data_IF_641146890777
#
_entry.id   IF_641146890777
#
_cell.length_a   1.000
_cell.length_b   1.000
_cell.length_c   1.000
_cell.angle_alpha   90.00
_cell.angle_beta   90.00
_cell.angle_gamma   90.00
#
_symmetry.space_group_name_H-M   'P 1'
#
loop_
_entity.id
_entity.type
_entity.pdbx_description
1 polymer ?
#
# COMPACT_ATOMS: atom_id res chain seq x y z
N UNK A 1 -10.34 9.86 -2.89
CA UNK A 1 -9.21 9.73 -3.49
C UNK A 1 -7.96 10.73 -4.21
N UNK A 2 -7.56 11.26 -3.29
CA UNK A 2 -6.80 12.81 -3.42
C UNK A 2 -5.33 12.60 -4.28
N UNK A 3 -5.49 13.91 -4.94
CA UNK A 3 -4.60 14.31 -5.64
C UNK A 3 -4.27 15.56 -5.78
N UNK A 4 -3.34 15.82 -5.80
CA UNK A 4 -2.15 17.14 -5.39
C UNK A 4 -0.92 17.42 -6.12
N UNK A 5 -1.18 17.91 -7.57
CA UNK A 5 0.02 17.81 -8.27
C UNK A 5 0.78 18.90 -7.75
N UNK A 6 0.72 19.78 -7.47
CA UNK A 6 1.35 20.74 -7.21
C UNK A 6 2.40 20.76 -5.86
N UNK A 7 2.14 19.92 -4.75
CA UNK A 7 2.94 19.06 -3.93
C UNK A 7 3.39 18.05 -4.32
N UNK A 8 3.14 17.59 -5.32
CA UNK A 8 3.11 15.96 -5.86
C UNK A 8 2.98 14.89 -4.83
N UNK A 9 1.67 14.40 -4.14
CA UNK A 9 1.14 13.63 -3.39
C UNK A 9 -0.19 13.42 -4.31
N UNK A 10 -0.16 12.03 -3.72
CA UNK A 10 -1.34 10.92 -4.45
C UNK A 10 -1.46 9.83 -3.21
N UNK A 11 -2.83 9.77 -3.48
CA UNK A 11 -3.77 8.82 -2.01
C UNK A 11 -3.75 7.58 -3.13
N UNK A 12 -3.36 5.74 -2.80
CA UNK A 12 -4.05 4.95 -3.32
C UNK A 12 -5.39 4.93 -2.92
N UNK A 13 -6.51 4.59 -3.30
CA UNK A 13 -7.97 5.02 -2.71
C UNK A 13 -8.46 3.66 -3.86
N UNK A 14 -9.02 3.05 -3.05
CA UNK A 14 -10.81 2.41 -3.65
C UNK A 14 -10.23 0.56 -3.97
N UNK A 15 -8.97 0.75 -3.04
CA UNK A 15 -8.88 -0.77 -3.43
C UNK A 15 -9.31 -1.95 -2.92
N UNK A 16 -9.97 -2.73 -3.92
CA UNK A 16 -10.64 -4.30 -3.87
C UNK A 16 -10.25 -4.74 -4.50
N UNK A 17 -10.11 -5.87 -4.14
CA UNK A 17 -9.40 -7.39 -4.67
C UNK A 17 -10.55 -8.29 -4.76
N UNK A 18 -10.57 -8.83 -5.82
CA UNK A 18 -11.42 -10.16 -5.84
C UNK A 18 -10.55 -11.29 -4.87
N UNK A 19 -11.69 -12.52 -4.10
CA UNK A 19 -11.44 -13.46 -3.37
C UNK A 19 -10.39 -14.34 -4.05
N UNK A 20 -10.45 -14.44 -5.40
CA UNK A 20 -9.25 -15.10 -6.24
C UNK A 20 -7.75 -14.73 -6.05
N UNK A 21 -7.51 -12.98 -5.85
CA UNK A 21 -6.45 -12.69 -5.31
C UNK A 21 -6.17 -12.49 -4.04
N UNK A 22 -6.52 -13.38 -3.33
CA UNK A 22 -6.60 -13.04 -1.63
C UNK A 22 -5.29 -14.35 -1.88
N UNK A 23 -4.25 -14.14 -0.64
CA UNK A 23 -2.93 -14.93 -0.79
C UNK A 23 -2.19 -15.15 -2.12
N UNK A 24 -2.12 -14.39 -2.90
CA UNK A 24 -1.83 -14.61 -4.36
C UNK A 24 -0.35 -13.80 -4.09
N UNK A 25 0.68 -13.67 -4.98
CA UNK A 25 1.78 -12.02 -5.20
C UNK A 25 1.14 -11.11 -6.17
N UNK A 26 -0.17 -11.09 -6.77
CA UNK A 26 -0.92 -10.61 -7.63
C UNK A 26 -1.29 -9.39 -6.89
N UNK A 27 -1.92 -9.17 -5.81
CA UNK A 27 -2.51 -7.74 -5.37
C UNK A 27 -1.02 -7.16 -5.18
N UNK A 28 0.51 -7.88 -4.20
CA UNK A 28 1.23 -6.87 -3.90
C UNK A 28 2.21 -6.17 -5.24
N UNK A 29 2.31 -7.42 -6.29
CA UNK A 29 2.59 -6.54 -8.07
C UNK A 29 1.85 -5.70 -8.29
N UNK A 30 0.55 -5.85 -8.47
CA UNK A 30 -0.62 -4.59 -8.16
C UNK A 30 0.15 -3.24 -7.73
N UNK A 31 0.64 -3.28 -6.55
CA UNK A 31 0.98 -2.16 -5.33
C UNK A 31 2.34 -2.18 -5.84
N UNK A 32 3.33 -2.71 -6.35
CA UNK A 32 4.31 -1.99 -6.78
C UNK A 32 4.61 -1.53 -7.74
N UNK A 33 3.98 -1.98 -8.69
CA UNK A 33 3.78 -1.39 -9.88
C UNK A 33 3.32 -0.03 -9.83
N UNK A 34 2.24 0.20 -9.28
CA UNK A 34 1.52 1.02 -8.59
C UNK A 34 2.64 2.70 -8.17
N UNK A 35 3.33 2.17 -7.16
CA UNK A 35 4.88 2.63 -6.49
C UNK A 35 5.42 2.87 -7.19
N UNK A 36 5.85 1.85 -8.43
CA UNK A 36 6.71 2.81 -9.26
C UNK A 36 6.06 3.41 -10.06
N UNK A 37 5.66 3.42 -10.44
CA UNK A 37 4.67 4.66 -11.57
C UNK A 37 4.83 6.11 -10.60
N UNK A 38 4.04 5.87 -9.45
CA UNK A 38 3.88 7.30 -8.72
C UNK A 38 5.67 7.72 -8.48
N UNK A 39 6.56 7.15 -8.50
CA UNK A 39 7.61 7.20 -7.69
C UNK A 39 8.76 7.67 -9.20
N UNK A 40 8.57 6.98 -9.45
CA UNK A 40 9.74 6.65 -10.80
C UNK A 40 9.11 7.40 -12.11
N UNK A 41 8.24 7.82 -12.26
CA UNK A 41 7.59 8.46 -13.70
C UNK A 41 7.29 9.48 -13.59
N UNK A 42 6.12 9.45 -12.52
CA UNK A 42 5.69 10.92 -12.08
C UNK A 42 6.38 12.01 -11.13
N UNK A 43 7.73 10.95 -10.00
CA UNK A 43 8.38 11.91 -9.80
C UNK A 43 7.69 12.64 -8.64
N UNK A 44 6.11 11.95 -7.61
CA UNK A 44 5.90 11.69 -6.78
C UNK A 44 6.65 12.26 -5.71
N UNK A 45 6.22 12.78 -4.49
CA UNK A 45 7.47 13.07 -3.08
C UNK A 45 6.07 12.19 -2.00
N UNK A 46 5.01 11.94 -1.99
CA UNK A 46 4.64 11.30 -1.12
C UNK A 46 2.96 10.40 -1.79
N UNK A 47 3.08 9.45 -1.41
CA UNK A 47 2.14 8.18 -1.50
C UNK A 47 1.21 7.84 -0.29
N UNK A 48 -0.16 8.23 -0.29
CA UNK A 48 -0.63 8.00 0.68
C UNK A 48 -1.65 6.78 0.73
N UNK A 49 -1.71 6.12 1.61
CA UNK A 49 -3.18 5.16 2.36
C UNK A 49 -3.81 5.78 3.27
N UNK A 50 -5.35 5.52 2.80
CA UNK A 50 -5.94 6.08 3.95
C UNK A 50 -7.21 4.88 3.87
N UNK A 51 -7.76 4.14 5.56
CA UNK A 51 -8.59 3.36 5.77
C UNK A 51 -8.90 3.70 6.94
N UNK A 52 -10.76 3.50 7.22
CA UNK A 52 -11.30 3.03 8.22
C UNK A 52 -10.53 2.49 9.41
N UNK A 53 -10.12 3.37 10.33
CA UNK A 53 -9.59 2.87 11.78
C UNK A 53 -9.74 1.39 12.14
N UNK A 54 -10.97 1.28 12.21
CA UNK A 54 -11.82 -0.46 12.29
C UNK A 54 -11.13 -1.35 11.46
N UNK A 55 -10.62 -0.96 10.26
CA UNK A 55 -10.10 -1.89 9.32
C UNK A 55 -9.13 -2.52 9.24
N UNK A 56 -8.72 -3.62 10.24
CA UNK A 56 -8.12 -3.84 10.35
C UNK A 56 -6.82 -4.85 9.28
N UNK A 57 -7.58 -5.37 8.28
CA UNK A 57 -7.35 -5.66 7.13
C UNK A 57 -6.29 -4.80 6.56
N UNK A 58 -6.70 -3.27 6.32
CA UNK A 58 -6.34 -2.72 5.30
C UNK A 58 -5.63 -1.67 5.83
N UNK A 59 -5.41 -1.84 7.37
CA UNK A 59 -4.19 -1.26 8.26
C UNK A 59 -3.16 -2.14 8.09
N UNK A 60 -3.08 -3.72 8.42
CA UNK A 60 -2.56 -4.70 7.91
C UNK A 60 -1.52 -4.29 6.90
N UNK A 61 -2.11 -4.78 6.09
CA UNK A 61 -2.11 -4.13 4.44
C UNK A 61 -1.25 -3.59 4.16
N UNK A 62 -1.74 -1.81 4.31
CA UNK A 62 -0.64 -0.96 4.07
C UNK A 62 0.71 -1.39 5.14
N UNK A 63 0.49 -1.44 6.42
CA UNK A 63 1.69 -1.72 7.15
C UNK A 63 2.76 -2.77 6.52
N UNK A 64 1.94 -3.58 5.86
CA UNK A 64 3.14 -5.20 5.20
C UNK A 64 3.37 -4.27 3.64
N UNK A 65 3.14 -3.33 3.33
CA UNK A 65 3.20 -2.74 1.48
C UNK A 65 4.87 -1.76 2.26
N UNK A 66 4.91 -1.47 3.74
CA UNK A 66 6.05 0.00 4.22
C UNK A 66 5.20 0.87 4.04
N UNK A 67 4.02 1.32 4.06
CA UNK A 67 3.30 2.80 4.38
C UNK A 67 3.78 2.55 6.07
N UNK A 68 4.05 3.87 6.40
CA UNK A 68 4.40 4.57 7.92
C UNK A 68 2.81 5.07 8.05
N UNK A 69 2.67 4.94 9.84
CA UNK A 69 1.20 5.16 10.10
C UNK A 69 1.61 6.69 10.36
N UNK A 70 0.81 7.72 10.45
CA UNK A 70 1.06 8.87 10.57
C UNK A 70 0.24 9.43 10.99
N UNK A 71 -0.84 8.55 11.91
CA UNK A 71 -1.76 9.11 12.65
C UNK A 71 -3.44 8.79 11.93
N UNK A 72 -4.33 8.63 13.28
CA UNK A 72 -6.09 9.12 13.33
C UNK A 72 -6.62 10.30 13.31
N UNK A 73 -7.32 10.33 12.25
CA UNK A 73 -8.34 11.35 11.95
C UNK A 73 -9.88 11.57 12.36
N UNK A 74 -9.84 11.43 14.05
CA UNK A 74 -10.94 11.42 14.73
C UNK A 74 -12.49 11.75 13.76
N UNK A 75 -13.61 11.18 13.99
CA UNK A 75 -14.95 11.95 13.20
C UNK A 75 -14.61 12.31 11.85
N UNK A 76 -13.68 11.61 11.36
CA UNK A 76 -13.59 12.33 9.99
C UNK A 76 -14.61 12.20 9.02
N UNK A 77 -15.40 10.90 8.71
CA UNK A 77 -16.81 11.30 8.11
C UNK A 77 -17.36 9.93 8.95
N UNK A 78 -19.09 10.42 8.67
CA UNK A 78 -20.06 9.66 8.67
C UNK A 78 -20.36 8.66 7.63
N UNK A 79 -20.08 7.19 7.47
CA UNK A 79 -20.28 6.50 6.56
C UNK A 79 -21.28 5.40 6.82
N UNK A 80 -22.63 4.59 5.70
CA UNK A 80 -23.13 3.48 6.69
C UNK A 80 -23.76 3.71 7.64
N UNK A 81 -24.19 4.84 8.20
CA UNK A 81 -25.15 4.98 9.55
C UNK A 81 -23.87 5.18 10.54
N UNK A 82 -22.58 5.34 10.48
CA UNK A 82 -21.88 5.19 11.53
C UNK A 82 -20.84 6.35 11.37
N UNK A 83 -20.11 6.25 12.79
CA UNK A 83 -19.06 7.20 12.45
C UNK A 83 -17.91 6.43 11.84
N UNK A 84 -16.72 7.39 10.95
CA UNK A 84 -15.78 6.61 10.51
C UNK A 84 -14.24 7.50 11.37
N UNK A 85 -13.53 6.93 11.87
CA UNK A 85 -12.42 7.39 12.13
C UNK A 85 -11.40 7.29 10.98
N UNK A 86 -10.18 7.68 10.51
CA UNK A 86 -9.27 7.40 9.25
C UNK A 86 -8.16 7.80 9.76
N UNK A 87 -7.79 6.19 10.00
CA UNK A 87 -6.15 5.75 9.85
C UNK A 87 -5.39 6.55 8.48
N UNK A 88 -4.74 7.10 8.57
CA UNK A 88 -3.66 8.00 7.18
C UNK A 88 -2.33 7.23 7.46
N UNK A 89 -1.87 6.50 6.60
CA UNK A 89 -0.38 6.28 6.35
C UNK A 89 0.37 7.09 5.19
N UNK A 90 1.63 6.71 4.96
CA UNK A 90 2.22 7.41 3.48
C UNK A 90 3.49 6.31 3.30
N UNK A 91 4.16 6.56 2.17
CA UNK A 91 5.45 6.38 1.90
C UNK A 91 5.91 7.47 1.38
N UNK A 92 6.98 8.25 1.33
CA UNK A 92 7.68 9.09 0.90
C UNK A 92 8.99 8.86 0.06
N UNK A 93 9.33 9.98 -0.94
CA UNK A 93 10.37 9.40 -2.10
C UNK A 93 11.39 9.10 -1.41
N UNK A 94 12.13 9.33 -0.18
CA UNK A 94 13.31 9.02 0.56
C UNK A 94 13.36 7.44 0.78
N UNK A 95 11.78 6.92 0.44
CA UNK A 95 11.78 5.09 1.47
C UNK A 95 11.67 4.64 0.26
N UNK A 96 11.22 5.20 -1.23
CA UNK A 96 11.09 4.48 -1.93
C UNK A 96 12.54 3.24 -2.68
N UNK A 97 13.46 3.94 -2.72
CA UNK A 97 14.73 2.77 -3.07
C UNK A 97 14.83 1.81 -2.28
N UNK A 98 15.12 1.77 -0.80
CA UNK A 98 14.53 0.33 -0.20
C UNK A 98 13.60 -0.63 -0.57
N UNK A 99 12.28 0.12 -0.05
CA UNK A 99 10.94 -0.47 -0.52
C UNK A 99 11.20 -0.87 -2.50
N UNK A 100 11.31 -0.27 -3.22
CA UNK A 100 11.87 -1.07 -4.65
C UNK A 100 12.42 -1.67 -4.30
N UNK A 101 13.34 -1.98 -3.84
CA UNK A 101 14.39 -3.43 -3.43
C UNK A 101 14.41 -4.49 -2.99
N UNK A 102 13.43 -4.16 -1.43
CA UNK A 102 12.30 -5.41 -0.77
C UNK A 102 11.68 -5.87 -1.87
N UNK A 103 10.57 -5.17 -2.70
CA UNK A 103 9.31 -5.38 -3.64
C UNK A 103 10.01 -6.62 -4.98
N UNK A 104 11.25 -5.62 -5.53
CA UNK A 104 12.12 -6.50 -6.44
C UNK A 104 12.24 -7.94 -6.23
N UNK A 105 12.95 -8.08 -4.91
CA UNK A 105 13.56 -9.27 -4.31
C UNK A 105 11.98 -10.41 -3.89
N UNK A 106 11.36 -9.53 -3.39
CA UNK A 106 9.87 -10.56 -2.75
C UNK A 106 9.71 -11.00 -4.04
N UNK A 107 9.33 -10.39 -5.35
CA UNK A 107 8.58 -10.56 -6.32
C UNK A 107 9.46 -11.80 -7.44
N UNK A 108 10.57 -11.77 -7.00
CA UNK A 108 11.68 -12.59 -7.75
C UNK A 108 10.95 -14.17 -7.89
N UNK A 109 11.03 -14.73 -9.17
CA UNK A 109 10.46 -16.03 -8.95
C UNK A 109 11.06 -16.97 -8.26
N UNK A 110 12.23 -17.03 -7.80
CA UNK A 110 13.23 -17.83 -6.86
C UNK A 110 12.59 -17.98 -5.36
N UNK A 111 11.40 -16.56 -4.97
CA UNK A 111 10.91 -16.35 -3.62
C UNK A 111 10.16 -17.29 -3.90
N UNK A 112 9.38 -17.86 -5.09
CA UNK A 112 7.52 -18.94 -4.73
C UNK A 112 8.12 -20.01 -5.32
N UNK A 113 7.22 -21.08 -5.09
CA UNK A 113 7.21 -22.57 -5.33
C UNK A 113 6.44 -22.81 -6.45
N UNK A 114 6.38 -23.83 -7.02
CA UNK A 114 5.55 -24.20 -7.87
C UNK A 114 4.34 -24.46 -7.77
N UNK A 115 3.12 -24.12 -6.98
CA UNK A 115 1.99 -23.82 -6.08
C UNK A 115 1.86 -22.56 -5.93
N UNK A 116 2.68 -21.61 -6.31
CA UNK A 116 2.67 -19.78 -5.87
C UNK A 116 2.71 -19.57 -4.86
N UNK A 117 3.31 -20.32 -3.71
CA UNK A 117 3.01 -19.97 -2.20
C UNK A 117 4.88 -19.11 -2.38
N UNK A 118 4.69 -18.60 -1.29
CA UNK A 118 5.80 -17.21 -1.53
C UNK A 118 7.00 -18.19 -0.20
N UNK A 119 8.08 -17.97 -0.02
CA UNK A 119 9.16 -18.71 0.85
C UNK A 119 9.64 -17.89 1.98
N UNK A 120 10.14 -16.41 1.43
CA UNK A 120 10.17 -15.47 2.68
C UNK A 120 9.42 -14.28 2.35
N UNK A 121 8.15 -14.27 3.37
CA UNK A 121 7.23 -12.98 3.62
C UNK A 121 7.70 -11.68 2.86
N UNK A 122 7.75 -10.50 2.79
CA UNK A 122 8.18 -9.16 2.05
C UNK A 122 8.62 -8.54 3.16
N UNK A 123 8.36 -8.63 4.66
CA UNK A 123 8.74 -8.05 5.93
C UNK A 123 10.54 -8.84 5.84
N UNK A 124 10.62 -9.80 5.13
CA UNK A 124 12.38 -10.37 5.17
C UNK A 124 13.43 -9.54 4.26
N UNK A 125 12.48 -8.81 3.28
CA UNK A 125 13.40 -8.31 2.27
C UNK A 125 13.63 -6.62 2.76
#
# INVERSE_FOLDING_TARGET
>A
MRIDRHHRSIEMGWVIYSDLLKRSKTPTEAQFLLMQYVFDALQYRRYEWKCDALNQRSRHAAARLGFQYEGTFRNAVVYKGRNRDTAWFSIIAEEWLPLKTAFTRYLAADNFNQQGQQRQPLRHF
#
